data_IF_840247136605
#
_entry.id   IF_840247136605
#
_cell.length_a   1.000
_cell.length_b   1.000
_cell.length_c   1.000
_cell.angle_alpha   90.00
_cell.angle_beta   90.00
_cell.angle_gamma   90.00
#
_symmetry.space_group_name_H-M   'P 1'
#
loop_
_entity.id
_entity.type
_entity.pdbx_description
1 polymer ?
2 non-polymer ?
3 non-polymer ?
4 non-polymer ?
5 non-polymer ?
6 non-polymer ?
7 non-polymer ?
8 water ?
#
# COMPACT_ATOMS: atom_id res chain seq x y z
N UNK A 2 -2.09 7.94 24.85
CA UNK A 2 -3.18 7.11 25.47
C UNK A 2 -2.61 5.85 26.08
N UNK A 3 -3.49 5.02 26.65
CA UNK A 3 -3.03 3.77 27.28
C UNK A 3 -2.78 2.70 26.25
N UNK A 4 -3.45 2.75 25.08
CA UNK A 4 -3.07 1.84 24.01
C UNK A 4 -1.97 2.51 23.18
N UNK A 5 -0.81 1.85 23.13
CA UNK A 5 0.23 2.14 22.14
C UNK A 5 -0.45 1.98 20.77
N UNK A 6 -0.22 2.89 19.83
CA UNK A 6 -0.72 2.65 18.46
C UNK A 6 0.23 3.22 17.43
N UNK A 7 0.17 2.65 16.21
CA UNK A 7 0.88 3.17 15.03
C UNK A 7 -0.13 3.37 13.90
N UNK A 8 0.20 4.20 12.92
CA UNK A 8 -0.66 4.29 11.73
C UNK A 8 0.24 4.25 10.51
N UNK A 9 -0.27 3.76 9.40
CA UNK A 9 0.51 3.75 8.15
C UNK A 9 -0.17 2.85 7.15
N UNK A 10 0.30 2.88 5.90
CA UNK A 10 -0.37 2.12 4.84
C UNK A 10 -0.07 0.61 4.96
N UNK A 11 -1.04 -0.23 4.59
CA UNK A 11 -0.81 -1.68 4.49
C UNK A 11 -0.06 -1.94 3.19
N UNK A 12 1.07 -2.64 3.30
CA UNK A 12 1.93 -2.89 2.15
C UNK A 12 2.27 -4.39 1.94
N UNK A 13 3.02 -4.70 0.88
CA UNK A 13 3.29 -6.10 0.51
C UNK A 13 4.32 -6.75 1.45
N UNK A 14 4.04 -7.99 1.84
CA UNK A 14 5.00 -8.81 2.56
C UNK A 14 5.57 -9.91 1.67
N UNK A 15 5.89 -11.05 2.28
CA UNK A 15 6.42 -12.20 1.53
C UNK A 15 5.38 -12.98 0.68
N UNK A 16 4.10 -12.71 0.93
CA UNK A 16 3.00 -13.40 0.25
C UNK A 16 2.67 -14.75 0.85
N UNK A 17 3.08 -15.01 2.10
CA UNK A 17 2.93 -16.38 2.65
C UNK A 17 1.80 -16.52 3.67
N UNK A 18 1.39 -15.42 4.29
CA UNK A 18 0.45 -15.45 5.44
C UNK A 18 -0.84 -16.20 5.11
N UNK A 19 -1.55 -15.75 4.08
CA UNK A 19 -2.81 -16.38 3.65
C UNK A 19 -2.55 -17.74 3.02
N UNK A 20 -1.73 -17.74 1.96
CA UNK A 20 -1.48 -18.91 1.12
C UNK A 20 -0.88 -20.10 1.88
N UNK A 21 0.12 -19.85 2.72
CA UNK A 21 0.85 -20.93 3.37
C UNK A 21 0.40 -21.16 4.80
N UNK A 22 0.03 -20.11 5.51
CA UNK A 22 -0.25 -20.24 6.94
C UNK A 22 -1.75 -20.28 7.28
N UNK A 23 -2.58 -19.80 6.34
CA UNK A 23 -4.01 -19.59 6.61
C UNK A 23 -4.27 -18.43 7.56
N UNK A 24 -3.27 -17.58 7.75
CA UNK A 24 -3.42 -16.38 8.58
C UNK A 24 -2.93 -15.16 7.78
N UNK A 25 -3.78 -14.61 6.89
CA UNK A 25 -3.32 -13.39 6.20
C UNK A 25 -3.02 -12.26 7.19
N UNK A 26 -1.92 -11.50 6.98
CA UNK A 26 -1.59 -10.41 7.88
C UNK A 26 -1.40 -9.14 7.09
N UNK A 27 -2.03 -8.06 7.57
CA UNK A 27 -1.84 -6.74 6.97
C UNK A 27 -0.49 -6.21 7.50
N UNK A 28 0.47 -6.02 6.60
CA UNK A 28 1.85 -5.62 6.97
C UNK A 28 2.09 -4.13 6.92
N UNK A 29 2.71 -3.60 7.98
CA UNK A 29 3.23 -2.23 7.97
C UNK A 29 4.73 -2.26 8.27
N UNK A 30 5.51 -1.36 7.65
CA UNK A 30 6.96 -1.25 7.97
C UNK A 30 7.25 0.18 8.39
N UNK A 31 8.06 0.35 9.43
CA UNK A 31 8.41 1.69 9.94
C UNK A 31 9.93 1.89 9.93
N UNK A 32 10.40 3.13 9.88
CA UNK A 32 11.85 3.39 10.04
C UNK A 32 12.30 3.01 11.45
N UNK A 33 13.59 2.67 11.61
CA UNK A 33 14.05 2.19 12.93
C UNK A 33 14.05 3.26 14.05
N UNK A 34 13.76 4.51 13.67
CA UNK A 34 13.62 5.64 14.62
C UNK A 34 12.25 5.73 15.31
N UNK A 35 11.26 5.05 14.73
CA UNK A 35 9.84 5.09 15.18
C UNK A 35 9.66 4.18 16.39
N UNK A 36 9.07 4.71 17.45
CA UNK A 36 8.88 3.91 18.63
C UNK A 36 7.84 2.79 18.34
N UNK A 37 8.21 1.55 18.69
CA UNK A 37 7.31 0.37 18.54
C UNK A 37 7.25 -0.39 19.86
N UNK A 38 6.20 -1.21 20.07
CA UNK A 38 6.24 -2.15 21.22
C UNK A 38 7.38 -3.16 21.01
N UNK A 39 7.77 -3.83 22.08
CA UNK A 39 8.75 -4.92 22.03
C UNK A 39 8.33 -5.95 20.96
N UNK A 40 9.32 -6.57 20.31
CA UNK A 40 8.96 -7.66 19.37
C UNK A 40 8.16 -8.69 20.17
N UNK A 41 7.07 -9.18 19.58
CA UNK A 41 6.21 -10.15 20.28
C UNK A 41 4.84 -10.17 19.64
N UNK A 42 3.88 -10.77 20.34
CA UNK A 42 2.51 -11.01 19.85
C UNK A 42 1.55 -10.29 20.80
N UNK A 43 0.57 -9.60 20.22
CA UNK A 43 -0.34 -8.70 20.96
C UNK A 43 -1.78 -8.93 20.55
N UNK A 44 -2.69 -8.64 21.48
CA UNK A 44 -4.13 -8.60 21.17
C UNK A 44 -4.38 -7.12 20.92
N UNK A 45 -5.15 -6.79 19.89
CA UNK A 45 -5.45 -5.37 19.62
C UNK A 45 -6.56 -5.10 18.62
N UNK A 46 -6.60 -3.86 18.10
CA UNK A 46 -7.67 -3.42 17.22
C UNK A 46 -7.06 -2.78 15.98
N UNK A 47 -7.56 -3.18 14.80
CA UNK A 47 -7.17 -2.54 13.55
C UNK A 47 -8.37 -1.71 13.06
N UNK A 48 -8.10 -0.44 12.74
CA UNK A 48 -9.13 0.44 12.21
C UNK A 48 -8.66 1.03 10.87
N UNK A 49 -9.51 0.91 9.83
CA UNK A 49 -9.26 1.64 8.57
C UNK A 49 -9.62 3.11 8.83
N UNK A 50 -8.63 4.01 8.68
CA UNK A 50 -8.85 5.42 9.03
C UNK A 50 -9.86 6.08 8.08
N UNK A 51 -10.50 7.19 8.53
CA UNK A 51 -11.49 7.88 7.70
C UNK A 51 -10.98 8.07 6.28
N UNK A 52 -11.79 7.67 5.31
CA UNK A 52 -11.35 7.74 3.91
C UNK A 52 -12.52 7.70 2.94
N UNK A 53 -12.33 8.31 1.78
CA UNK A 53 -13.27 8.16 0.68
C UNK A 53 -12.88 7.04 -0.31
N UNK A 54 -11.73 6.39 -0.11
CA UNK A 54 -11.30 5.31 -0.99
C UNK A 54 -12.23 4.10 -0.75
N UNK A 55 -12.74 3.48 -1.84
CA UNK A 55 -13.57 2.27 -1.68
C UNK A 55 -12.77 1.12 -1.07
N UNK A 56 -13.43 0.36 -0.20
CA UNK A 56 -12.82 -0.80 0.47
C UNK A 56 -13.55 -2.06 -0.03
N UNK A 57 -12.80 -2.98 -0.63
CA UNK A 57 -13.38 -4.19 -1.18
C UNK A 57 -13.32 -5.30 -0.11
N UNK A 58 -14.45 -5.97 0.15
CA UNK A 58 -14.52 -6.95 1.25
C UNK A 58 -15.43 -6.51 2.39
N UNK A 59 -15.40 -7.25 3.49
CA UNK A 59 -16.37 -7.03 4.59
C UNK A 59 -15.85 -6.22 5.79
N UNK A 60 -14.95 -5.29 5.53
CA UNK A 60 -14.52 -4.29 6.52
C UNK A 60 -14.84 -2.90 5.99
N UNK A 61 -15.27 -2.00 6.85
CA UNK A 61 -15.52 -0.62 6.46
C UNK A 61 -14.70 0.33 7.33
N UNK A 62 -14.52 1.61 6.91
CA UNK A 62 -13.69 2.47 7.74
C UNK A 62 -14.31 2.82 9.10
N UNK A 63 -13.46 3.22 10.04
CA UNK A 63 -13.87 3.80 11.34
C UNK A 63 -14.52 2.77 12.27
N UNK A 64 -14.30 1.49 12.02
CA UNK A 64 -14.75 0.42 12.94
C UNK A 64 -13.49 -0.28 13.46
N UNK A 65 -13.37 -0.49 14.77
CA UNK A 65 -12.22 -1.18 15.34
C UNK A 65 -12.41 -2.70 15.16
N UNK A 66 -11.57 -3.34 14.34
CA UNK A 66 -11.66 -4.80 14.14
C UNK A 66 -10.71 -5.55 15.04
N UNK A 67 -11.21 -6.59 15.75
CA UNK A 67 -10.35 -7.42 16.58
C UNK A 67 -9.21 -8.03 15.74
N UNK A 68 -7.98 -7.96 16.25
CA UNK A 68 -6.81 -8.41 15.51
C UNK A 68 -5.80 -9.06 16.45
N UNK A 69 -5.13 -10.11 15.97
CA UNK A 69 -3.95 -10.68 16.59
C UNK A 69 -2.75 -10.14 15.80
N UNK A 70 -1.77 -9.59 16.51
CA UNK A 70 -0.76 -8.71 15.93
C UNK A 70 0.65 -9.19 16.31
N UNK A 71 1.53 -9.28 15.32
CA UNK A 71 2.93 -9.64 15.51
C UNK A 71 3.81 -8.40 15.26
N UNK A 72 4.86 -8.25 16.05
CA UNK A 72 5.89 -7.21 15.84
C UNK A 72 7.21 -7.95 15.82
N UNK A 73 8.00 -7.76 14.75
CA UNK A 73 9.33 -8.33 14.69
C UNK A 73 9.74 -8.73 13.28
N UNK A 74 10.74 -9.62 13.21
CA UNK A 74 11.38 -9.97 11.94
C UNK A 74 10.98 -11.38 11.41
N UNK A 75 9.96 -11.99 12.01
CA UNK A 75 9.48 -13.32 11.58
C UNK A 75 10.63 -14.35 11.59
N UNK A 76 11.28 -14.54 12.77
CA UNK A 76 12.49 -15.33 12.79
C UNK A 76 12.34 -16.80 12.32
N UNK A 77 11.12 -17.36 12.41
CA UNK A 77 10.84 -18.71 11.86
C UNK A 77 11.22 -18.81 10.37
N UNK A 78 11.08 -17.69 9.67
CA UNK A 78 11.29 -17.61 8.22
C UNK A 78 12.56 -16.86 7.84
N UNK A 79 13.11 -16.11 8.80
CA UNK A 79 14.35 -15.37 8.58
C UNK A 79 14.19 -14.11 7.74
N UNK A 80 13.07 -13.40 7.90
CA UNK A 80 12.82 -12.17 7.14
C UNK A 80 13.80 -11.05 7.52
N UNK A 81 14.04 -10.12 6.59
CA UNK A 81 15.09 -9.12 6.78
C UNK A 81 14.65 -7.87 7.54
N UNK A 82 13.38 -7.46 7.38
CA UNK A 82 12.92 -6.22 7.99
C UNK A 82 11.91 -6.47 9.13
N UNK A 83 11.91 -5.58 10.10
CA UNK A 83 10.91 -5.60 11.19
C UNK A 83 9.57 -5.08 10.67
N UNK A 84 8.52 -5.86 10.88
CA UNK A 84 7.16 -5.51 10.46
C UNK A 84 6.21 -5.41 11.68
N UNK A 85 5.10 -4.70 11.50
CA UNK A 85 3.91 -4.82 12.36
C UNK A 85 2.85 -5.50 11.47
N UNK A 86 2.31 -6.63 11.93
CA UNK A 86 1.46 -7.48 11.07
C UNK A 86 0.19 -7.82 11.81
N UNK A 87 -0.96 -7.52 11.20
CA UNK A 87 -2.28 -7.69 11.87
C UNK A 87 -3.11 -8.74 11.13
N UNK A 88 -3.47 -9.82 11.85
CA UNK A 88 -4.45 -10.81 11.34
C UNK A 88 -5.80 -10.35 11.90
N UNK A 89 -6.65 -9.86 11.02
CA UNK A 89 -7.98 -9.38 11.42
C UNK A 89 -8.89 -10.62 11.57
N UNK A 90 -9.41 -10.86 12.77
CA UNK A 90 -10.20 -12.08 13.06
C UNK A 90 -11.49 -12.15 12.24
N UNK A 91 -11.75 -13.29 11.61
CA UNK A 91 -13.06 -13.60 11.01
C UNK A 91 -13.51 -12.61 9.93
N UNK A 92 -12.55 -11.97 9.25
CA UNK A 92 -12.87 -10.98 8.20
C UNK A 92 -12.09 -11.31 6.95
N UNK A 93 -12.50 -10.69 5.83
CA UNK A 93 -11.81 -10.87 4.56
C UNK A 93 -12.02 -9.60 3.72
N UNK A 94 -10.95 -8.81 3.57
CA UNK A 94 -10.96 -7.55 2.82
C UNK A 94 -9.60 -7.26 2.18
N UNK A 95 -9.63 -6.50 1.06
CA UNK A 95 -8.40 -6.05 0.43
C UNK A 95 -7.94 -4.76 1.10
N UNK A 96 -6.93 -4.89 1.96
CA UNK A 96 -6.42 -3.76 2.74
C UNK A 96 -5.21 -3.05 2.11
N UNK A 97 -4.66 -3.63 1.04
CA UNK A 97 -3.41 -3.12 0.50
C UNK A 97 -3.57 -1.66 0.09
N UNK A 98 -2.65 -0.81 0.54
CA UNK A 98 -2.65 0.61 0.21
C UNK A 98 -3.54 1.49 1.09
N UNK A 99 -4.39 0.86 1.92
CA UNK A 99 -5.24 1.63 2.83
C UNK A 99 -4.47 2.06 4.08
N UNK A 100 -4.72 3.29 4.54
CA UNK A 100 -4.11 3.79 5.77
C UNK A 100 -4.87 3.22 6.99
N UNK A 101 -4.17 2.49 7.87
CA UNK A 101 -4.80 1.87 9.04
C UNK A 101 -4.12 2.26 10.33
N UNK A 102 -4.89 2.19 11.45
CA UNK A 102 -4.37 2.40 12.78
C UNK A 102 -4.40 1.03 13.45
N UNK A 103 -3.31 0.68 14.15
CA UNK A 103 -3.20 -0.60 14.87
C UNK A 103 -2.93 -0.23 16.33
N UNK A 104 -3.81 -0.68 17.21
CA UNK A 104 -3.72 -0.40 18.65
C UNK A 104 -3.31 -1.69 19.36
N UNK A 105 -2.33 -1.59 20.27
CA UNK A 105 -1.78 -2.75 20.96
C UNK A 105 -2.39 -2.74 22.36
N UNK A 106 -3.31 -3.67 22.63
CA UNK A 106 -4.07 -3.65 23.90
C UNK A 106 -3.36 -4.47 25.00
N UNK A 107 -2.96 -5.70 24.69
CA UNK A 107 -2.28 -6.59 25.64
C UNK A 107 -1.16 -7.36 24.97
N UNK A 108 -0.10 -7.62 25.73
CA UNK A 108 0.99 -8.50 25.28
C UNK A 108 0.53 -9.95 25.51
N UNK A 109 0.66 -10.78 24.48
CA UNK A 109 0.21 -12.18 24.52
C UNK A 109 1.41 -13.14 24.67
N UNK A 110 2.51 -12.86 23.97
CA UNK A 110 3.60 -13.86 23.87
C UNK A 110 4.86 -13.19 23.32
N UNK A 111 6.03 -13.72 23.68
CA UNK A 111 7.28 -13.32 23.02
C UNK A 111 7.29 -13.83 21.56
N UNK A 112 8.05 -13.14 20.69
CA UNK A 112 8.33 -13.59 19.35
C UNK A 112 9.29 -14.76 19.43
N UNK A 113 9.00 -15.85 18.70
CA UNK A 113 9.78 -17.09 18.83
C UNK A 113 10.21 -17.63 17.45
N UNK A 114 11.42 -18.20 17.38
CA UNK A 114 11.85 -18.90 16.18
C UNK A 114 11.43 -20.36 16.32
N UNK A 115 10.43 -20.78 15.54
CA UNK A 115 9.98 -22.17 15.57
C UNK A 115 10.76 -22.99 14.56
N UNK A 116 10.90 -24.28 14.83
CA UNK A 116 11.61 -25.20 13.93
C UNK A 116 10.79 -25.52 12.71
N UNK A 117 9.47 -25.45 12.84
CA UNK A 117 8.59 -25.76 11.70
C UNK A 117 7.41 -24.83 11.63
N UNK A 118 6.90 -24.66 10.41
CA UNK A 118 5.70 -23.87 10.16
C UNK A 118 4.52 -24.48 10.95
N UNK A 119 4.47 -25.82 11.01
CA UNK A 119 3.41 -26.53 11.71
C UNK A 119 3.38 -26.19 13.21
N UNK A 120 4.54 -26.13 13.85
CA UNK A 120 4.65 -25.74 15.26
C UNK A 120 4.22 -24.27 15.45
N UNK A 121 4.64 -23.40 14.53
CA UNK A 121 4.20 -21.99 14.57
C UNK A 121 2.67 -21.86 14.48
N UNK A 122 2.07 -22.60 13.53
CA UNK A 122 0.59 -22.56 13.34
C UNK A 122 -0.21 -22.98 14.55
N UNK A 123 0.26 -24.01 15.26
CA UNK A 123 -0.39 -24.51 16.47
C UNK A 123 -0.43 -23.43 17.53
N UNK A 124 0.69 -22.68 17.66
CA UNK A 124 0.78 -21.61 18.62
C UNK A 124 -0.07 -20.39 18.21
N UNK A 125 -0.03 -20.03 16.93
CA UNK A 125 -0.86 -18.91 16.44
C UNK A 125 -2.35 -19.12 16.71
N UNK A 126 -2.84 -20.36 16.58
CA UNK A 126 -4.24 -20.68 16.93
C UNK A 126 -4.53 -20.32 18.40
N UNK A 127 -3.59 -20.65 19.31
CA UNK A 127 -3.73 -20.31 20.73
C UNK A 127 -3.65 -18.81 20.98
N UNK A 128 -2.78 -18.10 20.23
CA UNK A 128 -2.72 -16.62 20.31
C UNK A 128 -4.08 -16.00 19.98
N UNK A 129 -4.71 -16.51 18.91
CA UNK A 129 -6.04 -16.05 18.50
C UNK A 129 -7.10 -16.26 19.58
N UNK A 130 -7.10 -17.45 20.18
CA UNK A 130 -8.00 -17.76 21.30
C UNK A 130 -7.85 -16.75 22.46
N UNK A 131 -6.59 -16.48 22.84
CA UNK A 131 -6.32 -15.57 23.98
C UNK A 131 -6.74 -14.15 23.59
N UNK A 132 -6.50 -13.82 22.33
CA UNK A 132 -6.86 -12.46 21.80
C UNK A 132 -8.36 -12.21 21.96
N UNK A 133 -9.18 -13.21 21.63
CA UNK A 133 -10.64 -13.05 21.74
C UNK A 133 -11.05 -12.67 23.18
N UNK A 134 -10.52 -13.41 24.14
CA UNK A 134 -10.87 -13.22 25.56
C UNK A 134 -10.37 -11.85 26.06
N UNK A 135 -9.12 -11.52 25.73
CA UNK A 135 -8.56 -10.22 26.11
C UNK A 135 -9.34 -9.05 25.53
N UNK A 136 -9.73 -9.16 24.26
CA UNK A 136 -10.50 -8.08 23.64
C UNK A 136 -11.93 -7.94 24.18
N UNK A 137 -12.57 -9.05 24.53
CA UNK A 137 -13.88 -8.96 25.20
C UNK A 137 -13.76 -8.18 26.53
N UNK A 138 -12.66 -8.37 27.24
CA UNK A 138 -12.42 -7.60 28.49
C UNK A 138 -12.18 -6.12 28.17
N UNK A 139 -11.49 -5.85 27.08
CA UNK A 139 -11.24 -4.47 26.68
C UNK A 139 -12.52 -3.74 26.28
N UNK A 140 -13.45 -4.42 25.59
CA UNK A 140 -14.78 -3.85 25.26
C UNK A 140 -15.45 -3.33 26.53
N UNK A 141 -15.46 -4.18 27.56
CA UNK A 141 -16.08 -3.86 28.83
C UNK A 141 -15.37 -2.71 29.53
N UNK A 142 -14.03 -2.75 29.52
CA UNK A 142 -13.20 -1.69 30.14
C UNK A 142 -13.54 -0.28 29.62
N UNK A 143 -13.74 -0.12 28.31
CA UNK A 143 -14.09 1.17 27.74
C UNK A 143 -15.59 1.38 27.47
N UNK A 144 -16.42 0.42 27.90
CA UNK A 144 -17.86 0.42 27.58
C UNK A 144 -18.09 0.78 26.10
N UNK A 145 -17.40 0.11 25.19
CA UNK A 145 -17.47 0.45 23.75
C UNK A 145 -18.87 0.18 23.22
N UNK A 146 -19.42 1.14 22.47
CA UNK A 146 -20.70 1.00 21.79
C UNK A 146 -20.59 -0.01 20.64
N UNK A 147 -21.60 -0.91 20.50
CA UNK A 147 -21.61 -1.97 19.48
C UNK A 147 -21.25 -1.58 18.04
N UNK A 148 -21.74 -0.44 17.56
CA UNK A 148 -21.40 0.03 16.22
C UNK A 148 -19.91 0.39 16.03
N UNK A 149 -19.16 0.58 17.12
CA UNK A 149 -17.78 1.08 17.07
C UNK A 149 -16.70 0.00 16.93
N UNK A 150 -17.08 -1.26 17.13
CA UNK A 150 -16.11 -2.38 17.02
C UNK A 150 -16.72 -3.64 16.42
N UNK A 151 -15.85 -4.56 16.03
CA UNK A 151 -16.30 -5.87 15.55
C UNK A 151 -15.47 -6.91 16.30
N UNK A 152 -16.13 -7.79 17.05
CA UNK A 152 -15.43 -8.89 17.74
C UNK A 152 -16.39 -10.07 17.82
N UNK A 153 -15.98 -11.19 17.24
CA UNK A 153 -16.77 -12.43 17.24
C UNK A 153 -16.15 -13.53 18.12
N UNK A 154 -16.95 -14.51 18.58
CA UNK A 154 -16.43 -15.87 18.95
C UNK A 154 -16.21 -16.75 17.67
N UNK A 155 -15.19 -17.60 17.64
CA UNK A 155 -14.97 -18.31 16.36
C UNK A 155 -15.95 -19.44 16.00
N UNK A 156 -16.24 -19.58 14.70
CA UNK A 156 -17.26 -20.53 14.19
C UNK A 156 -16.84 -21.97 14.38
N UNK B 4 18.37 9.57 -14.18
CA UNK B 4 17.21 10.49 -13.94
C UNK B 4 16.97 10.69 -12.44
N UNK B 5 16.39 11.84 -12.10
CA UNK B 5 15.79 12.02 -10.77
C UNK B 5 14.66 11.01 -10.56
N UNK B 6 14.58 10.48 -9.34
CA UNK B 6 13.54 9.51 -8.98
C UNK B 6 13.08 9.63 -7.54
N UNK B 7 11.86 9.14 -7.29
CA UNK B 7 11.35 8.91 -5.93
C UNK B 7 11.03 7.41 -5.78
N UNK B 8 11.02 6.92 -4.55
CA UNK B 8 10.58 5.55 -4.29
C UNK B 8 9.57 5.55 -3.16
N UNK B 9 8.69 4.55 -3.16
CA UNK B 9 7.68 4.43 -2.10
C UNK B 9 6.52 3.56 -2.51
N UNK B 10 5.70 3.15 -1.54
CA UNK B 10 4.62 2.21 -1.85
C UNK B 10 3.47 2.87 -2.61
N UNK B 11 2.83 2.10 -3.47
CA UNK B 11 1.60 2.52 -4.14
C UNK B 11 0.45 2.36 -3.15
N UNK B 12 -0.30 3.45 -2.95
CA UNK B 12 -1.36 3.48 -1.93
C UNK B 12 -2.70 3.99 -2.52
N UNK B 13 -3.74 4.07 -1.69
CA UNK B 13 -5.09 4.42 -2.16
C UNK B 13 -5.26 5.92 -2.39
N UNK B 14 -5.85 6.26 -3.54
CA UNK B 14 -6.34 7.61 -3.81
C UNK B 14 -7.85 7.67 -3.72
N UNK B 15 -8.44 8.56 -4.51
CA UNK B 15 -9.90 8.78 -4.50
C UNK B 15 -10.70 7.64 -5.13
N UNK B 16 -10.03 6.74 -5.84
CA UNK B 16 -10.70 5.61 -6.52
C UNK B 16 -11.35 5.96 -7.86
N UNK B 17 -11.00 7.12 -8.41
CA UNK B 17 -11.66 7.62 -9.63
C UNK B 17 -10.86 7.42 -10.92
N UNK B 18 -9.53 7.28 -10.82
CA UNK B 18 -8.65 7.18 -12.01
C UNK B 18 -9.10 6.15 -13.04
N UNK B 19 -9.21 4.89 -12.61
CA UNK B 19 -9.62 3.80 -13.49
C UNK B 19 -11.12 3.86 -13.79
N UNK B 20 -11.93 3.79 -12.74
CA UNK B 20 -13.38 3.65 -12.86
C UNK B 20 -14.07 4.81 -13.58
N UNK B 21 -13.68 6.05 -13.27
CA UNK B 21 -14.33 7.21 -13.88
C UNK B 21 -13.60 7.71 -15.12
N UNK B 22 -12.28 7.82 -15.04
CA UNK B 22 -11.49 8.49 -16.07
C UNK B 22 -10.95 7.54 -17.13
N UNK B 23 -10.79 6.26 -16.79
CA UNK B 23 -10.12 5.29 -17.69
C UNK B 23 -8.61 5.45 -17.76
N UNK B 24 -8.05 6.20 -16.79
CA UNK B 24 -6.62 6.37 -16.64
C UNK B 24 -6.25 6.00 -15.20
N UNK B 25 -6.13 4.69 -14.90
CA UNK B 25 -5.76 4.33 -13.51
C UNK B 25 -4.36 4.88 -13.18
N UNK B 26 -4.20 5.45 -11.99
CA UNK B 26 -2.89 6.00 -11.59
C UNK B 26 -2.43 5.36 -10.28
N UNK B 27 -1.19 4.83 -10.28
CA UNK B 27 -0.52 4.36 -9.04
C UNK B 27 -0.13 5.59 -8.21
N UNK B 28 -0.74 5.74 -7.03
CA UNK B 28 -0.55 6.96 -6.22
C UNK B 28 0.55 6.74 -5.18
N UNK B 29 1.45 7.71 -5.08
CA UNK B 29 2.40 7.80 -3.94
C UNK B 29 2.19 9.13 -3.25
N UNK B 30 2.42 9.16 -1.92
CA UNK B 30 2.31 10.38 -1.12
C UNK B 30 3.57 10.53 -0.29
N UNK B 31 4.14 11.73 -0.29
CA UNK B 31 5.39 12.02 0.42
C UNK B 31 5.18 13.12 1.46
N UNK B 32 5.95 13.06 2.54
CA UNK B 32 5.98 14.15 3.52
C UNK B 32 6.44 15.43 2.81
N UNK B 33 6.04 16.59 3.35
CA UNK B 33 6.38 17.85 2.68
C UNK B 33 7.88 18.21 2.74
N UNK B 34 8.65 17.43 3.48
CA UNK B 34 10.11 17.58 3.53
C UNK B 34 10.82 17.00 2.28
N UNK B 35 10.09 16.17 1.53
CA UNK B 35 10.64 15.52 0.33
C UNK B 35 10.59 16.53 -0.82
N UNK B 36 11.75 16.78 -1.43
CA UNK B 36 11.82 17.65 -2.62
C UNK B 36 11.18 16.93 -3.81
N UNK B 37 10.22 17.58 -4.45
CA UNK B 37 9.53 16.99 -5.61
C UNK B 37 9.63 17.92 -6.83
N UNK B 38 9.53 17.35 -8.07
CA UNK B 38 9.41 18.21 -9.25
C UNK B 38 8.19 19.14 -9.10
N UNK B 39 8.20 20.30 -9.73
CA UNK B 39 7.07 21.24 -9.67
C UNK B 39 5.79 20.55 -10.13
N UNK B 40 4.66 20.93 -9.53
CA UNK B 40 3.35 20.40 -9.92
C UNK B 40 3.24 20.46 -11.45
N UNK B 41 2.82 19.36 -12.05
CA UNK B 41 2.81 19.26 -13.52
C UNK B 41 2.76 17.84 -14.01
N UNK B 42 2.90 17.68 -15.34
CA UNK B 42 2.79 16.40 -16.00
C UNK B 42 4.16 16.07 -16.60
N UNK B 43 4.58 14.83 -16.44
CA UNK B 43 5.91 14.35 -16.85
C UNK B 43 5.84 13.03 -17.60
N UNK B 44 6.81 12.82 -18.49
CA UNK B 44 7.05 11.50 -19.05
C UNK B 44 8.14 10.82 -18.24
N UNK B 45 7.95 9.55 -17.92
CA UNK B 45 8.96 8.82 -17.16
C UNK B 45 8.81 7.32 -17.15
N UNK B 46 9.47 6.68 -16.17
CA UNK B 46 9.54 5.22 -16.05
C UNK B 46 9.14 4.77 -14.67
N UNK B 47 8.22 3.81 -14.60
CA UNK B 47 7.89 3.17 -13.30
C UNK B 47 8.48 1.75 -13.20
N UNK B 48 9.21 1.50 -12.12
CA UNK B 48 9.82 0.19 -11.87
C UNK B 48 9.35 -0.39 -10.53
N UNK B 49 8.83 -1.61 -10.53
CA UNK B 49 8.57 -2.33 -9.28
C UNK B 49 9.94 -2.80 -8.77
N UNK B 50 10.35 -2.28 -7.61
CA UNK B 50 11.68 -2.59 -7.03
C UNK B 50 11.84 -4.10 -6.73
N UNK B 51 13.10 -4.61 -6.69
CA UNK B 51 13.31 -6.05 -6.45
C UNK B 51 12.54 -6.54 -5.22
N UNK B 52 11.87 -7.67 -5.38
CA UNK B 52 10.94 -8.20 -4.37
C UNK B 52 10.61 -9.66 -4.66
N UNK B 53 10.31 -10.42 -3.61
CA UNK B 53 9.79 -11.77 -3.78
C UNK B 53 8.27 -11.78 -3.61
N UNK B 54 7.68 -10.61 -3.32
CA UNK B 54 6.22 -10.45 -3.27
C UNK B 54 5.60 -10.72 -4.65
N UNK B 55 4.62 -11.65 -4.75
CA UNK B 55 3.95 -11.88 -6.03
C UNK B 55 3.27 -10.62 -6.59
N UNK B 56 3.36 -10.42 -7.90
CA UNK B 56 2.66 -9.33 -8.60
C UNK B 56 1.56 -9.94 -9.46
N UNK B 57 0.33 -9.49 -9.26
CA UNK B 57 -0.82 -9.91 -10.07
C UNK B 57 -0.98 -8.99 -11.28
N UNK B 58 -0.99 -9.58 -12.48
CA UNK B 58 -1.13 -8.83 -13.73
C UNK B 58 0.08 -8.93 -14.64
N UNK B 59 0.16 -8.05 -15.63
CA UNK B 59 1.19 -8.14 -16.67
C UNK B 59 2.40 -7.21 -16.48
N UNK B 60 2.71 -6.92 -15.21
CA UNK B 60 3.96 -6.23 -14.85
C UNK B 60 4.80 -7.12 -13.93
N UNK B 61 6.11 -7.08 -14.13
CA UNK B 61 7.02 -7.85 -13.29
C UNK B 61 8.10 -6.95 -12.68
N UNK B 62 8.72 -7.35 -11.54
CA UNK B 62 9.76 -6.51 -10.95
C UNK B 62 10.97 -6.27 -11.86
N UNK B 63 11.61 -5.12 -11.66
CA UNK B 63 12.92 -4.78 -12.25
C UNK B 63 12.90 -4.47 -13.75
N UNK B 64 11.72 -4.14 -14.27
CA UNK B 64 11.54 -3.66 -15.65
C UNK B 64 11.01 -2.22 -15.57
N UNK B 65 11.66 -1.30 -16.31
CA UNK B 65 11.17 0.08 -16.44
C UNK B 65 9.95 0.13 -17.39
N UNK B 66 8.78 0.49 -16.84
CA UNK B 66 7.56 0.62 -17.66
C UNK B 66 7.29 2.09 -17.98
N UNK B 67 7.05 2.38 -19.26
CA UNK B 67 6.65 3.71 -19.72
C UNK B 67 5.43 4.23 -18.93
N UNK B 68 5.52 5.47 -18.44
CA UNK B 68 4.45 6.06 -17.62
C UNK B 68 4.28 7.54 -17.90
N UNK B 69 3.03 8.00 -17.83
CA UNK B 69 2.70 9.42 -17.86
C UNK B 69 2.40 9.77 -16.39
N UNK B 70 3.11 10.77 -15.87
CA UNK B 70 3.16 11.00 -14.41
C UNK B 70 2.61 12.39 -14.09
N UNK B 71 1.72 12.46 -13.09
CA UNK B 71 1.17 13.72 -12.61
C UNK B 71 1.71 14.00 -11.21
N UNK B 72 2.05 15.26 -10.94
CA UNK B 72 2.47 15.71 -9.59
C UNK B 72 1.60 16.90 -9.21
N UNK B 73 0.94 16.83 -8.06
CA UNK B 73 0.11 17.93 -7.61
C UNK B 73 -1.11 17.50 -6.83
N UNK B 74 -2.08 18.40 -6.75
CA UNK B 74 -3.24 18.24 -5.86
C UNK B 74 -4.55 17.93 -6.63
N UNK B 75 -4.43 17.49 -7.89
CA UNK B 75 -5.62 17.24 -8.72
C UNK B 75 -6.70 18.35 -8.67
N UNK B 76 -6.34 19.61 -9.04
CA UNK B 76 -7.22 20.75 -8.82
C UNK B 76 -8.56 20.71 -9.56
N UNK B 77 -8.63 19.98 -10.67
CA UNK B 77 -9.92 19.74 -11.37
C UNK B 77 -10.99 19.18 -10.41
N UNK B 78 -10.54 18.38 -9.44
CA UNK B 78 -11.43 17.68 -8.49
C UNK B 78 -11.41 18.25 -7.08
N UNK B 79 -10.61 19.29 -6.87
CA UNK B 79 -10.31 19.85 -5.54
C UNK B 79 -9.77 18.88 -4.50
N UNK B 80 -8.84 17.99 -4.87
CA UNK B 80 -8.22 17.08 -3.88
C UNK B 80 -7.33 17.83 -2.87
N UNK B 81 -7.12 17.21 -1.71
CA UNK B 81 -6.51 17.91 -0.57
C UNK B 81 -5.00 17.71 -0.39
N UNK B 82 -4.49 16.55 -0.83
CA UNK B 82 -3.08 16.21 -0.58
C UNK B 82 -2.32 16.03 -1.89
N UNK B 83 -1.11 16.58 -1.93
CA UNK B 83 -0.22 16.43 -3.11
C UNK B 83 0.19 14.97 -3.32
N UNK B 84 0.03 14.47 -4.56
CA UNK B 84 0.39 13.11 -4.90
C UNK B 84 1.39 13.07 -6.06
N UNK B 85 2.11 11.96 -6.18
CA UNK B 85 2.84 11.60 -7.40
C UNK B 85 2.07 10.41 -7.96
N UNK B 86 1.53 10.58 -9.17
CA UNK B 86 0.61 9.58 -9.75
C UNK B 86 1.10 9.12 -11.11
N UNK B 87 1.23 7.81 -11.24
CA UNK B 87 1.75 7.22 -12.49
C UNK B 87 0.69 6.40 -13.23
N UNK B 88 0.37 6.82 -14.46
CA UNK B 88 -0.43 6.01 -15.38
C UNK B 88 0.55 5.18 -16.24
N UNK B 89 0.56 3.88 -16.04
CA UNK B 89 1.47 2.97 -16.75
C UNK B 89 0.84 2.62 -18.11
N UNK B 90 1.53 3.01 -19.18
CA UNK B 90 0.98 2.85 -20.53
C UNK B 90 0.80 1.39 -20.90
N UNK B 91 -0.37 1.08 -21.46
CA UNK B 91 -0.63 -0.23 -22.11
C UNK B 91 -0.45 -1.45 -21.19
N UNK B 92 -0.69 -1.29 -19.88
CA UNK B 92 -0.52 -2.38 -18.91
C UNK B 92 -1.67 -2.43 -17.92
N UNK B 93 -1.75 -3.54 -17.17
CA UNK B 93 -2.78 -3.74 -16.17
C UNK B 93 -2.25 -4.66 -15.07
N UNK B 94 -2.03 -4.10 -13.89
CA UNK B 94 -1.53 -4.89 -12.77
C UNK B 94 -2.02 -4.30 -11.45
N UNK B 95 -2.06 -5.14 -10.43
CA UNK B 95 -2.41 -4.69 -9.08
C UNK B 95 -1.13 -4.25 -8.39
N UNK B 96 -0.96 -2.93 -8.30
CA UNK B 96 0.26 -2.37 -7.75
C UNK B 96 0.13 -1.94 -6.29
N UNK B 97 -1.07 -2.02 -5.72
CA UNK B 97 -1.30 -1.59 -4.32
C UNK B 97 -0.35 -2.30 -3.35
N UNK B 98 0.32 -1.51 -2.52
CA UNK B 98 1.26 -2.02 -1.53
C UNK B 98 2.65 -2.37 -2.02
N UNK B 99 2.87 -2.36 -3.35
CA UNK B 99 4.19 -2.62 -3.93
C UNK B 99 5.07 -1.37 -3.89
N UNK B 100 6.36 -1.56 -3.55
CA UNK B 100 7.33 -0.47 -3.46
C UNK B 100 7.83 -0.19 -4.87
N UNK B 101 7.61 1.02 -5.36
CA UNK B 101 7.94 1.34 -6.76
C UNK B 101 8.88 2.54 -6.84
N UNK B 102 9.66 2.58 -7.92
CA UNK B 102 10.52 3.71 -8.28
C UNK B 102 9.93 4.43 -9.48
N UNK B 103 9.85 5.75 -9.39
CA UNK B 103 9.30 6.59 -10.43
C UNK B 103 10.39 7.60 -10.86
N UNK B 104 10.89 7.42 -12.08
CA UNK B 104 11.94 8.27 -12.67
C UNK B 104 11.29 9.33 -13.56
N UNK B 105 11.76 10.57 -13.45
CA UNK B 105 11.20 11.68 -14.19
C UNK B 105 12.13 11.99 -15.35
N UNK B 106 11.62 11.87 -16.58
CA UNK B 106 12.46 12.03 -17.79
C UNK B 106 12.33 13.42 -18.41
N UNK B 107 11.09 13.86 -18.69
CA UNK B 107 10.83 15.16 -19.33
C UNK B 107 9.59 15.80 -18.71
N UNK B 108 9.62 17.12 -18.56
CA UNK B 108 8.43 17.92 -18.27
C UNK B 108 7.53 17.99 -19.52
N UNK B 109 6.23 17.74 -19.36
CA UNK B 109 5.27 17.71 -20.48
C UNK B 109 4.36 18.94 -20.46
N UNK B 110 3.83 19.31 -19.28
CA UNK B 110 2.75 20.29 -19.17
C UNK B 110 2.64 20.78 -17.72
N UNK B 111 2.18 22.02 -17.54
CA UNK B 111 1.76 22.55 -16.23
C UNK B 111 0.50 21.82 -15.73
N UNK B 112 0.30 21.81 -14.42
CA UNK B 112 -0.91 21.23 -13.82
C UNK B 112 -2.04 22.26 -13.99
N UNK B 113 -3.21 21.81 -14.43
CA UNK B 113 -4.30 22.72 -14.79
C UNK B 113 -5.65 22.38 -14.16
N UNK B 114 -6.46 23.40 -13.89
CA UNK B 114 -7.81 23.18 -13.39
C UNK B 114 -8.78 23.26 -14.58
N UNK B 115 -9.45 22.16 -14.89
CA UNK B 115 -10.42 22.12 -15.98
C UNK B 115 -11.84 22.24 -15.46
N UNK B 116 -12.71 22.85 -16.27
CA UNK B 116 -14.15 23.00 -16.00
C UNK B 116 -14.95 21.69 -16.03
N UNK B 117 -14.44 20.66 -16.72
CA UNK B 117 -15.15 19.38 -16.81
C UNK B 117 -14.19 18.20 -16.96
N UNK B 118 -14.69 17.02 -16.61
CA UNK B 118 -13.95 15.76 -16.73
C UNK B 118 -13.53 15.54 -18.19
N UNK B 119 -14.46 15.71 -19.14
CA UNK B 119 -14.14 15.46 -20.57
C UNK B 119 -13.00 16.34 -21.09
N UNK B 120 -12.95 17.61 -20.67
CA UNK B 120 -11.87 18.51 -21.06
C UNK B 120 -10.53 18.01 -20.55
N UNK B 121 -10.50 17.52 -19.31
CA UNK B 121 -9.30 16.91 -18.74
C UNK B 121 -8.86 15.66 -19.50
N UNK B 122 -9.83 14.78 -19.80
CA UNK B 122 -9.51 13.52 -20.49
C UNK B 122 -8.86 13.75 -21.86
N UNK B 123 -9.34 14.78 -22.56
CA UNK B 123 -8.82 15.10 -23.89
C UNK B 123 -7.37 15.56 -23.80
N UNK B 124 -7.05 16.35 -22.78
CA UNK B 124 -5.68 16.80 -22.56
C UNK B 124 -4.77 15.65 -22.10
N UNK B 125 -5.26 14.79 -21.20
CA UNK B 125 -4.54 13.57 -20.78
C UNK B 125 -4.19 12.64 -21.96
N UNK B 126 -5.11 12.49 -22.91
CA UNK B 126 -4.86 11.67 -24.10
C UNK B 126 -3.66 12.22 -24.90
N UNK B 127 -3.58 13.54 -25.01
CA UNK B 127 -2.48 14.24 -25.70
C UNK B 127 -1.17 14.07 -24.92
N UNK B 128 -1.26 14.14 -23.58
CA UNK B 128 -0.09 13.94 -22.68
C UNK B 128 0.52 12.54 -22.92
N UNK B 129 -0.35 11.53 -23.02
CA UNK B 129 0.08 10.13 -23.24
C UNK B 129 0.76 10.03 -24.61
N UNK B 130 0.16 10.68 -25.61
CA UNK B 130 0.76 10.69 -26.96
C UNK B 130 2.17 11.30 -26.97
N UNK B 131 2.33 12.47 -26.36
CA UNK B 131 3.66 13.11 -26.18
C UNK B 131 4.65 12.20 -25.43
N UNK B 132 4.16 11.58 -24.35
CA UNK B 132 4.98 10.64 -23.57
C UNK B 132 5.58 9.51 -24.42
N UNK B 133 4.80 8.96 -25.34
CA UNK B 133 5.28 7.88 -26.22
C UNK B 133 6.54 8.29 -26.99
N UNK B 134 6.50 9.46 -27.63
CA UNK B 134 7.67 9.93 -28.40
C UNK B 134 8.85 10.36 -27.51
N UNK B 135 8.56 11.04 -26.39
CA UNK B 135 9.62 11.43 -25.44
C UNK B 135 10.38 10.25 -24.89
N UNK B 136 9.66 9.17 -24.55
CA UNK B 136 10.31 7.98 -23.99
C UNK B 136 11.05 7.17 -25.07
N UNK B 137 10.52 7.14 -26.30
CA UNK B 137 11.26 6.56 -27.44
C UNK B 137 12.62 7.25 -27.62
N UNK B 138 12.64 8.59 -27.51
CA UNK B 138 13.87 9.37 -27.57
C UNK B 138 14.83 9.04 -26.41
N UNK B 139 14.25 8.82 -25.22
CA UNK B 139 15.03 8.39 -24.07
C UNK B 139 15.69 7.01 -24.23
N UNK B 140 14.95 6.06 -24.80
CA UNK B 140 15.45 4.70 -25.06
C UNK B 140 16.71 4.78 -25.95
N UNK B 141 16.63 5.60 -27.00
CA UNK B 141 17.75 5.85 -27.92
C UNK B 141 18.91 6.56 -27.24
N UNK B 142 18.60 7.60 -26.46
CA UNK B 142 19.62 8.38 -25.73
C UNK B 142 20.52 7.55 -24.81
N UNK B 143 19.97 6.49 -24.19
CA UNK B 143 20.73 5.61 -23.29
C UNK B 143 21.11 4.26 -23.90
N UNK B 144 20.66 4.01 -25.13
CA UNK B 144 20.77 2.71 -25.80
C UNK B 144 20.34 1.54 -24.90
N UNK B 145 19.14 1.64 -24.34
CA UNK B 145 18.63 0.66 -23.37
C UNK B 145 18.44 -0.71 -24.00
N UNK B 146 18.88 -1.74 -23.29
CA UNK B 146 18.64 -3.13 -23.67
C UNK B 146 17.14 -3.46 -23.55
N UNK B 147 16.56 -4.12 -24.58
CA UNK B 147 15.11 -4.40 -24.64
C UNK B 147 14.52 -5.10 -23.41
N UNK B 148 15.30 -5.95 -22.75
CA UNK B 148 14.83 -6.67 -21.55
C UNK B 148 14.64 -5.78 -20.31
N UNK B 149 15.26 -4.59 -20.31
CA UNK B 149 15.27 -3.68 -19.16
C UNK B 149 14.07 -2.69 -19.10
N UNK B 150 13.31 -2.59 -20.19
CA UNK B 150 12.20 -1.63 -20.27
C UNK B 150 11.02 -2.17 -21.07
N UNK B 151 9.87 -1.52 -20.92
CA UNK B 151 8.68 -1.83 -21.70
C UNK B 151 8.13 -0.51 -22.20
N UNK B 152 8.07 -0.39 -23.52
CA UNK B 152 7.45 0.75 -24.19
C UNK B 152 6.81 0.16 -25.44
N UNK B 153 5.50 0.07 -25.42
CA UNK B 153 4.76 -0.63 -26.46
C UNK B 153 4.67 0.25 -27.69
N UNK B 154 5.15 -0.29 -28.81
CA UNK B 154 5.06 0.38 -30.11
C UNK B 154 3.67 0.19 -30.70
N UNK B 155 3.11 1.27 -31.25
CA UNK B 155 1.76 1.27 -31.80
C UNK B 155 1.79 1.11 -33.32
X LIG C 1 6.51 -15.31 13.25
X LIG C 1 7.55 -15.90 13.89
X LIG C 1 8.60 -16.09 13.27
X LIG C 1 7.41 -16.28 15.19
X LIG C 1 6.27 -16.09 15.90
X LIG C 1 6.23 -16.45 17.10
X LIG C 1 5.18 -15.48 15.26
X LIG C 1 3.99 -15.27 15.90
X LIG C 1 2.94 -14.68 15.24
X LIG C 1 1.72 -14.49 15.90
X LIG C 1 0.66 -13.90 15.23
X LIG C 1 -0.61 -13.70 16.00
X LIG C 1 0.79 -13.49 13.89
X LIG C 1 -0.34 -12.83 13.14
X LIG C 1 2.00 -13.69 13.22
X LIG C 1 3.06 -14.29 13.89
X LIG C 1 4.28 -14.49 13.23
X LIG C 1 5.35 -15.09 13.91
X LIG C 1 4.47 -14.01 11.85
X LIG C 1 4.37 -14.95 10.70
X LIG C 1 5.68 -15.52 10.58
X LIG C 1 4.07 -14.02 9.49
X LIG C 1 2.88 -13.23 9.76
X LIG C 1 3.93 -14.85 8.23
X LIG C 1 5.21 -15.42 7.90
X LIG C 1 3.40 -14.04 7.05
X LIG C 1 4.41 -13.18 6.52
X LIG C 1 3.96 -12.09 5.42
X LIG C 1 2.85 -11.19 5.93
X LIG C 1 5.14 -11.27 5.04
X LIG C 1 3.45 -12.89 4.23
X LIG D 1 1.51 -10.16 2.55
X LIG D 1 2.66 -11.11 2.56
X LIG D 1 1.51 -9.25 1.35
X LIG D 1 1.34 -9.36 3.82
X LIG D 1 -0.55 -12.03 3.42
X LIG D 1 0.04 -11.76 4.78
X LIG D 1 -0.51 -13.46 2.90
X LIG D 1 0.18 -11.06 2.35
X LIG D 1 -2.07 -11.53 3.33
X LIG D 1 -2.37 -10.20 3.80
X LIG D 1 -3.27 -9.41 2.86
X LIG D 1 -4.50 -10.12 2.76
X LIG D 1 -3.66 -8.08 3.49
X LIG D 1 -2.79 -7.02 3.09
X LIG D 1 -5.09 -7.83 3.06
X LIG D 1 -5.09 -7.11 1.80
X LIG D 1 -5.63 -9.23 2.84
X LIG D 1 -6.49 -9.78 3.92
X LIG D 1 -7.61 -10.51 3.66
X LIG D 1 -8.19 -10.94 4.81
X LIG D 1 -7.42 -10.49 5.83
X LIG D 1 -7.48 -10.60 7.30
X LIG D 1 -8.49 -11.28 7.89
X LIG D 1 -6.48 -9.99 8.02
X LIG D 1 -5.48 -9.30 7.42
X LIG D 1 -5.38 -9.18 6.08
X LIG D 1 -6.31 -9.73 5.25
X LIG E 1 1.08 -10.25 5.69
X LIG F 1 -8.16 -0.71 26.49
X LIG G 1 -12.30 2.23 20.92
X LIG G 1 -13.57 1.87 20.31
X LIG G 1 -11.22 1.31 20.36
X LIG G 1 -10.07 1.27 21.22
X LIG G 1 -10.83 1.81 18.98
X LIG G 1 -10.05 3.02 19.01
X LIG H 1 -21.06 -9.34 7.62
X LIG H 1 -22.41 -9.20 7.04
X LIG H 1 -21.02 -8.73 8.96
X LIG H 1 -20.09 -8.67 6.71
X LIG H 1 -20.72 -10.78 7.73
X LIG I 1 -5.39 16.54 -12.66
X LIG I 1 -5.71 17.84 -12.75
X LIG I 1 -6.49 18.33 -11.91
X LIG I 1 -5.24 18.60 -13.77
X LIG I 1 -4.41 18.09 -14.73
X LIG I 1 -3.99 18.86 -15.63
X LIG I 1 -4.06 16.75 -14.67
X LIG I 1 -3.24 16.17 -15.61
X LIG I 1 -2.92 14.84 -15.53
X LIG I 1 -2.09 14.24 -16.49
X LIG I 1 -1.77 12.88 -16.42
X LIG I 1 -0.88 12.29 -17.50
X LIG I 1 -2.26 12.08 -15.37
X LIG I 1 -1.91 10.63 -15.23
X LIG I 1 -3.08 12.68 -14.40
X LIG I 1 -3.42 14.04 -14.48
X LIG I 1 -4.25 14.63 -13.50
X LIG I 1 -4.58 15.98 -13.61
X LIG I 1 -4.70 13.86 -12.33
X LIG I 1 -6.06 13.25 -12.27
X LIG I 1 -6.90 14.28 -11.81
X LIG I 1 -5.98 12.13 -11.24
X LIG I 1 -5.00 11.15 -11.66
X LIG I 1 -7.36 11.47 -11.12
X LIG I 1 -8.30 12.43 -10.57
X LIG I 1 -7.37 10.16 -10.32
X LIG I 1 -7.16 10.42 -8.94
X LIG I 1 -6.91 9.18 -7.96
X LIG I 1 -5.69 8.37 -8.33
X LIG I 1 -6.77 9.73 -6.57
X LIG I 1 -8.13 8.26 -8.08
X LIG J 1 -6.55 5.15 -6.71
X LIG J 1 -7.55 6.25 -6.59
X LIG J 1 -6.56 4.21 -5.52
X LIG J 1 -5.16 5.60 -7.07
X LIG J 1 -7.07 4.47 -9.49
X LIG J 1 -6.20 5.68 -9.75
X LIG J 1 -8.47 4.51 -10.00
X LIG J 1 -7.10 4.20 -7.89
X LIG J 1 -6.37 3.13 -10.02
X LIG J 1 -4.98 2.91 -9.79
X LIG J 1 -4.70 1.47 -9.36
X LIG J 1 -5.06 0.61 -10.45
X LIG J 1 -3.22 1.28 -9.11
X LIG J 1 -2.86 1.41 -7.73
X LIG J 1 -2.93 -0.13 -9.60
X LIG J 1 -3.11 -1.07 -8.54
X LIG J 1 -4.03 -0.39 -10.63
X LIG J 1 -3.60 -0.29 -12.04
X LIG J 1 -4.03 -1.13 -13.00
X LIG J 1 -3.51 -0.81 -14.21
X LIG J 1 -2.76 0.29 -14.05
X LIG J 1 -1.93 1.15 -14.94
X LIG J 1 -1.86 0.85 -16.27
X LIG J 1 -1.28 2.20 -14.37
X LIG J 1 -1.37 2.47 -13.05
X LIG J 1 -2.11 1.73 -12.19
X LIG J 1 -2.81 0.64 -12.62
X LIG K 1 -4.71 6.75 -8.68
X LIG L 1 17.17 9.62 -19.99
X LIG M 1 2.12 -9.58 -22.21
X LIG M 1 2.65 -8.36 -22.88
X LIG M 1 0.67 -9.39 -21.94
X LIG M 1 2.84 -9.79 -20.93
X LIG M 1 2.33 -10.75 -23.09
#
# INVERSE_FOLDING_TARGET
>A
LGRHFYVTGPVVRGAGRGGKELGFPTANQYFHDTVALPADGVYAGWLTILPTEAPVSGNMEPEVAYAAAISVGTNPTFGDEQRSVESFVLDRDADLYGHDVKVEFVDHVRAMEKFDSVEQLLEVMAKDVQKTRTLLAQDVQAHKMAPETYFLQAES
>B
LGRHFYVTGPVVRGAGRGGKELGFPTANQYFHDTVALPADGVYAGWLTILPTEAPVSGNMEPEVAYAAAISVGTNPTFGDEQRSVESFVLDRDADLYGHDVKVEFVDHVRAMEKFDSVEQLLEVMAKDVQKTRTLLAQDVQAHKMAPETYFLQAES
>C hetero
1 FMN N1 C2 O2 N3 C4 O4 C4A N5 C5A C6 C7 C7M C8 C8M C9 C9A N10 C10 C1' C2' O2' C3' O3' C4' O4' C5' O5' P O1P O2P O3P
>D hetero
1 ADP PB O1B O2B O3B PA O1A O2A O3A O5' C5' C4' O4' C3' O3' C2' O2' C1' N9 C8 N7 C5 C6 N6 N1 C2 N3 C4
>E hetero
1 MG MG
>F hetero
1 ZN ZN
>G hetero
1 GOL C1 O1 C2 O2 C3 O3
>H hetero
1 SO4 S O1 O2 O3 O4
>I hetero
1 FMN N1 C2 O2 N3 C4 O4 C4A N5 C5A C6 C7 C7M C8 C8M C9 C9A N10 C10 C1' C2' O2' C3' O3' C4' O4' C5' O5' P O1P O2P O3P
>J hetero
1 ADP PB O1B O2B O3B PA O1A O2A O3A O5' C5' C4' O4' C3' O3' C2' O2' C1' N9 C8 N7 C5 C6 N6 N1 C2 N3 C4
>K hetero
1 MG MG
>L hetero
1 ZN ZN
>M hetero
1 SO4 S O1 O2 O3 O4
#
